data_IF_042118344559
#
_entry.id   IF_042118344559
#
_cell.length_a   1.000
_cell.length_b   1.000
_cell.length_c   1.000
_cell.angle_alpha   90.00
_cell.angle_beta   90.00
_cell.angle_gamma   90.00
#
_symmetry.space_group_name_H-M   'P 1'
#
loop_
_entity.id
_entity.type
_entity.pdbx_description
1 polymer ?
#
# COMPACT_ATOMS: atom_id res chain seq x y z
N UNK A 1 10.34 -3.85 5.28
CA UNK A 1 9.89 -5.20 5.93
C UNK A 1 8.88 -6.13 5.84
N UNK A 2 7.84 -5.31 5.55
CA UNK A 2 6.33 -6.02 5.56
C UNK A 2 6.83 -7.59 4.61
N UNK A 3 6.94 -7.42 3.13
CA UNK A 3 7.12 -8.76 2.69
C UNK A 3 7.27 -10.02 3.56
N UNK A 4 8.57 -9.12 4.11
CA UNK A 4 9.16 -10.63 5.01
C UNK A 4 8.18 -11.56 6.41
N UNK A 5 7.75 -10.57 7.10
CA UNK A 5 7.17 -10.86 8.16
C UNK A 5 5.86 -11.58 7.33
N UNK A 6 5.31 -11.11 6.25
CA UNK A 6 3.48 -11.85 6.18
C UNK A 6 4.37 -13.21 5.52
N UNK A 7 5.10 -13.51 4.78
CA UNK A 7 5.82 -14.48 3.99
C UNK A 7 6.29 -15.84 5.64
N UNK A 8 6.75 -15.32 6.51
CA UNK A 8 7.06 -15.78 7.89
C UNK A 8 5.68 -15.79 8.58
N UNK A 9 4.89 -15.66 8.26
CA UNK A 9 3.70 -15.52 9.27
C UNK A 9 4.07 -14.94 10.79
N UNK A 10 4.78 -13.93 10.68
CA UNK A 10 4.89 -13.75 11.97
C UNK A 10 3.88 -12.22 12.05
N UNK A 11 3.63 -12.57 13.25
CA UNK A 11 2.26 -11.04 13.82
C UNK A 11 3.02 -9.91 13.72
N UNK A 12 2.73 -8.61 12.97
CA UNK A 12 3.42 -7.41 13.32
C UNK A 12 3.31 -7.06 14.03
N UNK A 13 2.46 -7.39 15.32
CA UNK A 13 2.32 -6.52 16.40
C UNK A 13 3.01 -6.77 17.21
N UNK A 14 3.78 -7.87 16.86
CA UNK A 14 5.21 -8.56 18.05
C UNK A 14 6.27 -7.70 17.78
N UNK A 15 6.44 -6.88 16.78
CA UNK A 15 7.43 -6.06 16.27
C UNK A 15 7.75 -5.10 17.34
N UNK A 16 9.23 -5.17 17.70
CA UNK A 16 9.98 -4.09 19.15
C UNK A 16 10.12 -2.96 18.38
N UNK A 17 10.26 -2.81 17.33
CA UNK A 17 10.22 -1.42 16.58
C UNK A 17 9.86 -1.57 15.18
N UNK A 18 9.11 0.17 14.59
CA UNK A 18 8.54 0.08 13.08
C UNK A 18 10.00 1.03 12.16
N UNK A 19 9.89 0.44 11.09
CA UNK A 19 10.53 1.36 10.49
C UNK A 19 9.98 2.50 9.66
N UNK A 20 10.89 3.30 9.72
CA UNK A 20 10.53 4.98 9.32
C UNK A 20 10.60 4.61 7.45
N UNK A 21 9.34 4.88 7.14
CA UNK A 21 9.12 4.28 5.32
C UNK A 21 9.42 5.82 4.73
N UNK A 22 10.51 5.78 3.97
CA UNK A 22 10.79 6.60 3.35
C UNK A 22 9.90 7.22 2.20
N UNK A 23 9.62 8.22 1.57
CA UNK A 23 8.92 8.40 0.71
C UNK A 23 9.35 7.16 -1.08
N UNK A 24 10.87 7.77 -0.78
CA UNK A 24 11.20 6.90 -2.18
C UNK A 24 11.16 5.01 -1.64
N UNK A 25 10.84 4.72 -0.50
CA UNK A 25 10.12 3.37 -0.52
C UNK A 25 9.01 2.74 -0.78
N UNK A 26 8.06 3.97 -1.44
CA UNK A 26 6.74 3.10 -1.12
C UNK A 26 6.73 2.86 -2.44
N UNK A 27 6.16 1.60 -2.62
CA UNK A 27 5.18 0.88 -3.61
C UNK A 27 4.31 1.77 -4.57
N UNK A 28 4.62 1.63 -5.77
CA UNK A 28 4.03 2.64 -6.65
C UNK A 28 3.49 1.97 -7.96
N UNK A 29 2.35 2.11 -8.34
CA UNK A 29 1.55 1.60 -9.75
C UNK A 29 2.23 2.36 -10.94
N UNK A 30 3.25 1.69 -11.45
CA UNK A 30 4.34 1.81 -12.78
C UNK A 30 3.46 1.38 -14.03
N UNK A 31 3.52 1.93 -14.94
CA UNK A 31 2.71 1.87 -16.35
C UNK A 31 3.68 2.32 -17.11
N UNK A 32 4.21 1.54 -18.26
CA UNK A 32 4.53 1.87 -19.77
C UNK A 32 3.96 3.25 -19.98
N UNK A 33 4.93 4.21 -20.52
CA UNK A 33 4.71 5.45 -21.33
C UNK A 33 3.52 5.74 -21.91
N UNK A 34 3.27 4.90 -22.92
CA UNK A 34 1.78 4.69 -23.66
C UNK A 34 1.16 4.65 -23.20
N UNK A 35 0.76 3.94 -21.62
CA UNK A 35 -0.29 3.65 -21.05
C UNK A 35 -0.64 4.77 -20.15
N UNK A 36 -0.04 5.99 -20.10
CA UNK A 36 -0.25 6.36 -18.99
C UNK A 36 -1.40 7.46 -18.90
N UNK A 37 -1.84 7.30 -20.15
CA UNK A 37 -3.61 7.97 -20.55
C UNK A 37 -4.51 6.59 -20.24
N UNK A 38 -4.59 5.78 -20.19
CA UNK A 38 -5.13 4.17 -20.60
C UNK A 38 -6.31 4.43 -19.63
N UNK A 39 -7.30 4.00 -20.38
CA UNK A 39 -8.26 4.02 -19.09
C UNK A 39 -8.69 2.92 -18.01
N UNK A 40 -8.17 1.76 -18.25
CA UNK A 40 -7.24 0.96 -17.31
C UNK A 40 -6.73 1.21 -15.94
N UNK A 41 -5.69 2.43 -16.61
CA UNK A 41 -4.49 2.98 -15.80
C UNK A 41 -5.46 3.67 -14.57
N UNK A 42 -5.71 4.53 -15.17
CA UNK A 42 -6.78 5.86 -14.60
C UNK A 42 -7.88 5.01 -13.71
N UNK A 43 -8.45 3.60 -13.89
CA UNK A 43 -9.04 3.13 -12.83
C UNK A 43 -8.47 2.63 -12.04
N UNK A 44 -7.50 2.06 -11.99
CA UNK A 44 -6.12 1.40 -10.87
C UNK A 44 -6.40 2.20 -9.94
N UNK A 45 -5.99 3.46 -10.22
CA UNK A 45 -6.23 4.81 -9.59
C UNK A 45 -7.40 5.38 -8.74
N UNK A 46 -7.88 5.45 -9.10
CA UNK A 46 -9.45 5.48 -9.11
C UNK A 46 -9.50 4.52 -7.85
N UNK A 47 -9.09 3.09 -7.76
CA UNK A 47 -9.79 1.79 -7.11
C UNK A 47 -8.77 2.01 -5.90
N UNK A 48 -7.44 2.53 -5.80
CA UNK A 48 -6.65 3.08 -4.51
C UNK A 48 -7.19 3.92 -3.78
N UNK A 49 -7.34 4.82 -4.54
CA UNK A 49 -7.99 6.30 -3.75
C UNK A 49 -9.25 6.34 -2.86
N UNK A 50 -10.27 4.95 -3.50
CA UNK A 50 -11.67 4.87 -3.13
C UNK A 50 -11.80 5.05 -1.80
N UNK A 51 -13.38 5.25 -1.49
CA UNK A 51 -13.46 5.25 -0.34
C UNK A 51 -13.88 3.52 0.22
N UNK A 52 -14.32 3.20 -0.48
CA UNK A 52 -14.20 1.40 -0.67
C UNK A 52 -12.82 0.65 0.15
N UNK A 53 -11.98 1.13 -0.50
CA UNK A 53 -10.50 0.54 -0.27
C UNK A 53 -10.38 1.03 1.07
N UNK A 54 -10.37 2.47 0.96
CA UNK A 54 -9.90 2.96 2.66
C UNK A 54 -10.66 2.60 3.70
N UNK A 55 -11.86 2.30 3.44
CA UNK A 55 -12.43 1.34 4.77
C UNK A 55 -11.95 0.18 4.89
N UNK A 56 -11.75 -0.39 3.62
CA UNK A 56 -11.21 -1.79 3.80
C UNK A 56 -9.95 -1.88 4.71
N UNK A 57 -8.68 -1.34 4.04
CA UNK A 57 -7.69 -0.62 4.89
C UNK A 57 -7.72 -0.32 6.14
N UNK A 58 -8.44 0.12 6.65
CA UNK A 58 -8.75 1.08 8.33
C UNK A 58 -9.36 -0.51 8.73
N UNK A 59 -9.99 -1.33 8.51
CA UNK A 59 -10.47 -2.93 9.26
C UNK A 59 -9.88 -3.78 9.29
N UNK A 60 -8.66 -3.95 7.87
CA UNK A 60 -7.98 -5.13 7.97
C UNK A 60 -6.76 -4.71 8.08
N UNK A 61 -5.76 -3.57 8.14
CA UNK A 61 -4.43 -3.41 8.43
C UNK A 61 -4.29 -3.61 9.81
N UNK A 62 -4.13 -4.79 9.85
CA UNK A 62 -3.45 -5.08 11.43
C UNK A 62 -1.88 -4.49 11.79
N UNK A 63 -1.21 -3.66 10.96
CA UNK A 63 -0.21 -2.59 10.81
C UNK A 63 0.91 -3.20 10.02
N UNK A 64 0.27 -4.31 9.74
CA UNK A 64 0.98 -4.94 8.11
C UNK A 64 1.86 -3.93 6.90
N UNK A 65 0.71 -3.25 6.86
CA UNK A 65 0.73 -2.11 5.95
C UNK A 65 0.87 -1.09 6.01
N UNK A 66 1.86 -0.18 5.38
CA UNK A 66 2.23 1.15 5.73
C UNK A 66 1.11 2.18 4.81
N UNK A 67 0.13 3.18 5.76
CA UNK A 67 -0.70 3.82 4.25
C UNK A 67 -0.08 5.25 4.48
N UNK A 68 0.07 5.96 3.15
CA UNK A 68 0.65 7.24 3.35
C UNK A 68 -0.09 8.14 3.63
N UNK A 69 0.23 9.03 4.70
CA UNK A 69 -0.29 10.20 5.17
C UNK A 69 -0.83 11.44 3.80
N UNK A 70 -1.60 11.58 3.25
CA UNK A 70 -2.15 12.53 2.27
C UNK A 70 -2.35 12.14 1.21
N UNK A 71 -3.45 11.34 0.23
CA UNK A 71 -4.27 11.23 -0.34
C UNK A 71 -5.84 11.60 0.06
#
# INVERSE_FOLDING_TARGET
TGAIIYNAKIDPKSALANEDVLPQWLLQLVVNEKNKDAQWAKDIVAAYHSQEFKDYMEKNNNGLWFVPKGE
#
